data_IF_322821724743
#
_entry.id   IF_322821724743
#
_cell.length_a   1.000
_cell.length_b   1.000
_cell.length_c   1.000
_cell.angle_alpha   90.00
_cell.angle_beta   90.00
_cell.angle_gamma   90.00
#
_symmetry.space_group_name_H-M   'P 1'
#
loop_
_entity.id
_entity.type
_entity.pdbx_description
1 polymer ?
#
# COMPACT_ATOMS: atom_id res chain seq x y z
N UNK A 1 35.74 43.82 55.72
CA UNK A 1 35.08 44.03 54.79
C UNK A 1 35.63 43.77 53.47
N UNK A 2 35.16 41.94 52.89
CA UNK A 2 35.52 41.79 51.70
C UNK A 2 33.89 42.17 51.36
N UNK A 3 34.34 42.38 49.77
CA UNK A 3 33.17 42.63 48.99
C UNK A 3 33.38 41.02 47.57
N UNK A 4 32.27 39.89 47.82
CA UNK A 4 32.10 39.39 46.71
C UNK A 4 31.94 40.00 45.33
N UNK A 5 32.91 39.72 44.04
CA UNK A 5 32.28 39.96 42.90
C UNK A 5 31.70 38.60 42.07
N UNK A 6 30.23 38.86 42.16
CA UNK A 6 29.31 38.02 41.66
C UNK A 6 29.60 38.20 39.70
N UNK A 7 30.50 37.20 39.33
CA UNK A 7 30.34 36.62 38.03
C UNK A 7 29.72 36.59 37.39
N UNK A 8 29.10 37.33 36.25
CA UNK A 8 27.25 37.01 35.35
C UNK A 8 28.19 35.76 34.54
N UNK A 9 27.89 34.72 33.81
CA UNK A 9 27.82 33.93 33.10
C UNK A 9 27.15 34.34 31.90
N UNK A 10 27.61 34.29 30.33
CA UNK A 10 26.53 34.61 29.49
C UNK A 10 25.68 33.63 29.37
N UNK A 11 24.15 34.23 28.99
CA UNK A 11 23.40 33.12 28.62
C UNK A 11 23.52 32.91 26.89
N UNK A 12 24.14 31.71 26.50
CA UNK A 12 23.62 31.38 24.99
C UNK A 12 22.72 31.51 24.53
N UNK A 13 22.04 32.03 24.07
CA UNK A 13 20.84 31.65 23.02
C UNK A 13 21.05 30.74 22.02
N UNK A 14 20.83 30.07 21.82
CA UNK A 14 20.86 28.57 20.64
C UNK A 14 20.14 29.39 19.95
N UNK A 15 20.23 29.42 18.55
CA UNK A 15 19.63 30.24 17.81
C UNK A 15 19.62 29.10 17.09
N UNK A 16 18.38 28.04 17.36
CA UNK A 16 17.92 27.09 16.18
C UNK A 16 17.42 27.98 14.92
N UNK A 17 18.53 27.40 13.68
CA UNK A 17 18.40 27.73 12.80
C UNK A 17 17.41 27.31 11.77
N UNK A 18 16.71 27.25 10.84
CA UNK A 18 15.67 26.44 9.67
C UNK A 18 16.32 25.53 8.97
N UNK A 19 15.92 24.44 10.15
CA UNK A 19 16.54 22.95 9.67
C UNK A 19 16.07 22.90 8.36
N UNK A 20 16.88 22.24 7.37
CA UNK A 20 16.64 21.88 5.69
C UNK A 20 15.78 21.00 5.59
N UNK A 21 14.64 21.17 4.72
CA UNK A 21 13.71 20.83 4.08
C UNK A 21 14.29 20.01 3.84
N UNK A 22 14.66 18.19 4.41
CA UNK A 22 14.98 17.31 3.72
C UNK A 22 14.51 16.39 2.89
N UNK A 23 14.25 16.67 1.42
CA UNK A 23 13.23 16.18 0.43
C UNK A 23 13.42 15.00 0.87
N UNK A 24 11.95 14.45 0.77
CA UNK A 24 11.47 13.02 1.23
C UNK A 24 12.05 12.00 0.32
N UNK A 25 12.61 11.34 1.06
CA UNK A 25 13.38 10.09 0.58
C UNK A 25 12.62 9.10 -0.15
N UNK A 26 11.73 8.71 0.48
CA UNK A 26 10.25 7.64 -0.24
C UNK A 26 9.27 8.35 0.06
N UNK A 27 8.57 7.37 -0.87
CA UNK A 27 6.87 7.82 -0.80
C UNK A 27 6.05 6.81 0.07
N UNK A 28 7.52 5.79 0.55
CA UNK A 28 6.70 4.28 1.34
C UNK A 28 7.11 5.03 2.76
N UNK A 29 6.33 4.67 3.62
CA UNK A 29 5.72 5.11 5.00
C UNK A 29 7.10 3.76 6.00
N UNK A 30 6.95 2.74 5.44
CA UNK A 30 7.85 1.90 5.53
C UNK A 30 9.66 1.74 6.01
N UNK A 31 9.90 3.28 4.90
CA UNK A 31 11.42 3.38 4.56
C UNK A 31 11.33 5.17 5.24
N UNK A 32 10.31 5.07 5.81
CA UNK A 32 10.49 6.84 6.91
C UNK A 32 10.43 6.83 7.95
N UNK A 33 10.99 7.15 9.15
CA UNK A 33 10.73 7.81 10.20
C UNK A 33 9.31 8.17 10.33
N UNK A 34 8.78 8.27 12.19
CA UNK A 34 7.44 8.99 12.25
C UNK A 34 7.64 10.35 12.10
N UNK A 35 9.10 11.11 12.50
CA UNK A 35 8.90 12.28 12.05
C UNK A 35 8.57 13.00 10.55
N UNK A 36 9.27 12.25 9.92
CA UNK A 36 9.84 12.22 8.47
C UNK A 36 7.60 12.21 7.90
N UNK A 37 7.07 10.93 8.53
CA UNK A 37 5.64 10.90 8.35
C UNK A 37 4.94 12.09 8.49
N UNK A 38 4.80 12.26 10.19
CA UNK A 38 4.15 13.76 10.39
C UNK A 38 4.89 14.83 9.79
N UNK A 39 5.75 14.98 9.54
CA UNK A 39 6.43 16.35 8.28
C UNK A 39 5.77 16.34 6.86
N UNK A 40 5.48 15.09 6.13
CA UNK A 40 4.75 14.96 4.60
C UNK A 40 3.38 15.12 5.41
N UNK A 41 2.31 14.47 5.65
CA UNK A 41 1.32 15.02 5.97
C UNK A 41 0.92 16.36 6.53
N UNK A 42 1.92 16.86 7.54
CA UNK A 42 1.74 18.47 7.63
C UNK A 42 1.77 19.69 6.21
N UNK A 43 2.98 18.88 5.90
CA UNK A 43 3.41 19.31 4.04
C UNK A 43 2.45 19.32 3.12
N UNK A 44 1.33 18.66 3.06
CA UNK A 44 0.46 18.54 2.72
C UNK A 44 -0.28 16.96 1.91
N UNK A 45 1.15 16.43 2.03
CA UNK A 45 0.68 14.54 1.88
C UNK A 45 -0.77 13.96 2.52
N UNK A 46 -1.40 14.46 1.90
CA UNK A 46 -2.70 14.18 2.73
C UNK A 46 -3.30 12.51 2.17
N UNK A 47 -2.99 12.22 1.48
CA UNK A 47 -3.51 10.79 0.32
C UNK A 47 -2.77 9.38 0.71
N UNK A 48 -3.46 8.51 1.63
CA UNK A 48 -2.95 7.37 2.21
C UNK A 48 -2.73 6.21 0.59
N UNK A 49 -1.84 5.41 0.20
CA UNK A 49 -2.36 4.40 -0.85
C UNK A 49 -2.37 3.29 0.55
N UNK A 50 -3.23 2.34 0.41
CA UNK A 50 -3.25 1.01 0.60
C UNK A 50 -3.43 0.04 0.01
N UNK A 51 -2.24 -0.73 -0.74
CA UNK A 51 -1.87 -1.46 -1.84
C UNK A 51 -2.38 -2.90 -0.80
N UNK A 52 -3.12 -4.35 -1.10
CA UNK A 52 -3.10 -5.60 -1.18
C UNK A 52 -2.58 -6.53 -2.13
N UNK A 53 -1.72 -7.43 -1.42
CA UNK A 53 -1.06 -7.90 -2.63
C UNK A 53 -1.30 -9.75 -2.29
N UNK A 54 -0.80 -10.73 -2.40
CA UNK A 54 -1.32 -12.03 -1.97
C UNK A 54 0.26 -12.80 -2.20
N UNK A 55 0.50 -14.06 -1.22
CA UNK A 55 1.44 -14.72 -0.95
C UNK A 55 0.54 -16.26 -1.62
N UNK A 56 0.79 -16.49 -3.01
CA UNK A 56 -0.15 -17.80 -3.62
C UNK A 56 1.21 -18.21 -4.83
N UNK A 57 1.04 -19.16 -5.15
CA UNK A 57 1.45 -20.31 -6.88
C UNK A 57 0.66 -19.23 -7.57
N UNK A 58 1.53 -19.06 -8.45
CA UNK A 58 1.47 -18.38 -9.75
C UNK A 58 2.48 -19.43 -11.33
N UNK A 59 1.73 -20.54 -10.89
CA UNK A 59 2.53 -21.39 -11.73
C UNK A 59 3.60 -21.67 -11.38
N UNK A 60 4.44 -22.89 -12.24
CA UNK A 60 5.71 -23.14 -11.53
C UNK A 60 7.39 -22.43 -11.79
N UNK A 61 6.68 -20.93 -13.04
CA UNK A 61 8.00 -20.92 -13.35
C UNK A 61 8.11 -19.00 -12.35
N UNK A 62 6.62 -18.71 -11.91
CA UNK A 62 6.99 -17.13 -11.24
C UNK A 62 6.93 -17.22 -9.72
N UNK A 63 7.35 -16.14 -9.02
CA UNK A 63 7.33 -16.30 -7.37
C UNK A 63 6.20 -16.21 -7.00
N UNK A 64 5.75 -16.77 -5.61
CA UNK A 64 4.86 -16.78 -4.88
C UNK A 64 4.28 -15.14 -4.77
N UNK A 65 5.53 -14.56 -4.48
CA UNK A 65 4.81 -12.98 -3.95
C UNK A 65 4.64 -11.92 -5.04
N UNK A 66 4.52 -12.75 -6.18
CA UNK A 66 3.94 -12.04 -7.35
C UNK A 66 3.36 -10.73 -7.10
N UNK A 67 2.35 -11.35 -6.67
CA UNK A 67 1.32 -9.99 -6.17
C UNK A 67 1.69 -8.53 -5.15
N UNK A 68 2.63 -9.43 -4.45
CA UNK A 68 3.24 -8.19 -3.57
C UNK A 68 4.39 -7.18 -4.12
N UNK A 69 4.90 -7.66 -5.37
CA UNK A 69 5.79 -7.05 -5.73
C UNK A 69 5.14 -5.90 -6.88
N UNK A 70 4.26 -6.34 -7.43
CA UNK A 70 3.23 -5.63 -8.59
C UNK A 70 2.68 -4.53 -7.92
N UNK A 71 1.86 -4.61 -6.52
CA UNK A 71 0.92 -3.98 -5.50
C UNK A 71 2.13 -2.47 -5.08
N UNK A 72 2.96 -3.28 -4.62
CA UNK A 72 4.53 -2.20 -4.01
C UNK A 72 5.02 -1.44 -5.25
N UNK A 73 4.98 -1.54 -6.25
CA UNK A 73 5.62 -0.76 -7.48
C UNK A 73 4.52 0.21 -7.39
N UNK A 74 3.49 -0.64 -7.95
CA UNK A 74 2.12 -0.03 -8.56
C UNK A 74 2.02 1.22 -7.70
N UNK A 75 1.70 0.70 -6.69
CA UNK A 75 1.46 2.03 -5.05
C UNK A 75 2.38 2.88 -5.02
N UNK A 76 3.85 2.41 -5.33
CA UNK A 76 5.08 3.33 -5.45
C UNK A 76 4.62 4.68 -6.40
N UNK A 77 4.61 3.97 -7.79
CA UNK A 77 4.27 5.18 -8.79
C UNK A 77 3.10 5.80 -9.28
N UNK A 78 1.96 5.23 -8.56
CA UNK A 78 0.76 6.24 -8.62
C UNK A 78 1.26 7.00 -6.92
N UNK A 79 1.63 6.74 -6.11
CA UNK A 79 1.98 7.97 -5.36
C UNK A 79 3.40 9.25 -5.52
N UNK A 80 4.19 8.79 -6.50
CA UNK A 80 4.89 9.75 -6.77
C UNK A 80 4.55 10.76 -7.94
N UNK A 81 3.37 10.07 -8.86
CA UNK A 81 3.04 10.84 -9.70
C UNK A 81 1.78 11.97 -9.16
N UNK A 82 0.93 11.32 -8.24
CA UNK A 82 0.25 12.03 -7.72
C UNK A 82 1.02 13.44 -6.69
N UNK A 83 2.15 12.96 -6.11
CA UNK A 83 2.74 14.17 -5.39
C UNK A 83 2.35 14.25 -3.99
N UNK A 84 1.29 13.87 -4.03
CA UNK A 84 1.08 14.26 -2.57
C UNK A 84 0.31 13.09 -1.59
N UNK A 85 0.74 11.75 -1.56
CA UNK A 85 0.26 10.22 -1.23
C UNK A 85 1.78 9.61 -0.96
N UNK A 86 1.31 8.95 0.45
CA UNK A 86 2.23 7.74 1.09
C UNK A 86 1.60 6.53 0.93
N UNK A 87 1.93 5.74 0.28
CA UNK A 87 2.20 4.24 0.52
C UNK A 87 2.65 3.65 1.59
N UNK A 88 1.17 2.74 2.56
CA UNK A 88 1.37 2.18 3.83
C UNK A 88 1.98 1.02 2.86
N UNK A 89 2.76 0.12 4.00
CA UNK A 89 2.78 -1.14 3.86
C UNK A 89 2.33 -2.11 3.16
N UNK A 90 2.90 -3.22 2.15
CA UNK A 90 1.86 -3.74 1.61
C UNK A 90 1.47 -5.25 1.99
N UNK A 91 0.41 -5.36 1.76
CA UNK A 91 -0.25 -6.79 2.47
C UNK A 91 -0.46 -7.73 2.16
N UNK A 92 1.14 -8.69 2.41
CA UNK A 92 1.27 -9.56 1.78
C UNK A 92 0.08 -11.17 1.59
N UNK A 93 -0.71 -11.29 2.38
CA UNK A 93 -2.13 -12.14 2.29
C UNK A 93 -3.02 -11.52 2.10
N UNK A 94 -3.58 -12.52 1.67
CA UNK A 94 -5.35 -12.21 0.74
C UNK A 94 -5.80 -13.64 1.16
N UNK A 95 -7.31 -13.86 0.94
CA UNK A 95 -8.02 -14.92 1.17
C UNK A 95 -7.31 -15.89 -0.68
N UNK A 96 -6.86 -16.91 -0.15
CA UNK A 96 -6.45 -17.76 -1.33
C UNK A 96 -7.13 -19.38 -1.17
N UNK A 97 -8.03 -19.49 -0.67
CA UNK A 97 -8.34 -21.43 -0.13
C UNK A 97 -8.83 -21.35 0.94
N UNK A 98 -8.76 -22.77 1.11
CA UNK A 98 -9.05 -23.05 2.13
C UNK A 98 -8.06 -23.89 3.11
N UNK A 99 -6.70 -23.48 3.89
CA UNK A 99 -5.97 -24.36 4.66
C UNK A 99 -6.18 -25.93 4.79
N UNK A 100 -7.29 -25.76 5.58
CA UNK A 100 -7.35 -27.11 6.10
C UNK A 100 -8.04 -28.04 5.12
N UNK A 101 -8.79 -28.05 4.29
CA UNK A 101 -9.66 -28.70 2.77
C UNK A 101 -8.84 -28.86 2.25
N UNK A 102 -7.50 -27.53 2.02
CA UNK A 102 -6.48 -27.83 1.10
C UNK A 102 -7.41 -27.30 -0.29
N UNK A 103 -8.05 -26.40 -0.42
CA UNK A 103 -8.45 -25.50 -1.48
C UNK A 103 -7.93 -24.91 -2.34
N UNK A 104 -8.07 -24.48 -3.44
CA UNK A 104 -6.92 -23.51 -4.33
C UNK A 104 -6.04 -23.28 -4.33
N UNK A 105 -5.13 -22.54 -4.25
CA UNK A 105 -3.88 -22.09 -3.65
C UNK A 105 -3.30 -22.64 -2.88
N UNK A 106 -4.18 -23.26 -1.84
CA UNK A 106 -3.69 -23.74 -0.25
C UNK A 106 -3.17 -25.39 -0.85
N UNK A 107 -3.42 -25.89 -1.96
CA UNK A 107 -2.86 -27.12 -2.55
C UNK A 107 -1.62 -27.11 -2.52
N UNK A 108 -0.89 -25.96 -2.69
CA UNK A 108 0.73 -25.75 -3.07
C UNK A 108 1.29 -24.93 -1.91
N UNK A 109 2.94 -25.85 -1.57
CA UNK A 109 3.43 -24.93 -0.70
C UNK A 109 3.75 -23.69 -1.14
N UNK A 110 3.79 -23.25 0.19
CA UNK A 110 4.09 -21.90 0.25
C UNK A 110 3.08 -20.83 -0.11
N UNK A 111 2.10 -21.08 -0.41
CA UNK A 111 0.93 -20.47 -0.46
C UNK A 111 0.20 -20.29 1.03
N UNK A 112 -0.07 -19.15 1.35
CA UNK A 112 -0.54 -18.52 2.57
C UNK A 112 -2.25 -17.42 2.41
N UNK A 113 -3.18 -18.05 3.88
CA UNK A 113 -4.37 -17.83 3.23
C UNK A 113 -4.55 -16.97 4.36
N UNK A 114 -5.35 -15.88 4.61
CA UNK A 114 -6.30 -15.52 5.27
C UNK A 114 -7.85 -16.28 5.40
N UNK A 115 -8.42 -15.85 6.27
CA UNK A 115 -9.78 -15.98 6.43
C UNK A 115 -10.87 -14.75 5.57
N UNK A 116 -11.39 -14.69 5.08
CA UNK A 116 -12.43 -13.26 5.05
C UNK A 116 -12.63 -12.67 5.81
N UNK A 117 -12.64 -12.99 7.11
CA UNK A 117 -12.75 -12.00 8.52
C UNK A 117 -11.81 -11.68 8.86
N UNK A 118 -10.57 -12.22 8.76
CA UNK A 118 -9.42 -11.78 9.44
C UNK A 118 -8.50 -10.75 8.44
N UNK A 119 -8.60 -11.15 7.15
CA UNK A 119 -8.62 -10.19 5.85
C UNK A 119 -9.54 -8.73 5.92
N UNK A 120 -10.29 -9.15 6.05
CA UNK A 120 -11.16 -8.14 6.68
C UNK A 120 -10.99 -7.03 8.08
N UNK A 121 -10.72 -7.86 9.31
CA UNK A 121 -10.22 -7.24 10.38
C UNK A 121 -8.68 -6.15 10.09
N UNK A 122 -7.61 -6.93 9.44
CA UNK A 122 -6.40 -6.67 8.66
C UNK A 122 -6.10 -5.11 8.12
N UNK A 123 -7.68 -4.97 7.03
CA UNK A 123 -7.68 -3.92 6.60
C UNK A 123 -8.33 -3.08 6.63
N UNK A 124 -9.50 -3.22 7.73
CA UNK A 124 -9.57 -2.25 8.46
C UNK A 124 -8.81 -1.33 9.40
N UNK A 125 -7.99 -1.82 10.16
CA UNK A 125 -7.37 -1.75 11.39
C UNK A 125 -6.37 -0.86 10.55
N UNK A 126 -5.47 -1.33 9.42
CA UNK A 126 -4.55 -0.65 8.83
C UNK A 126 -5.10 0.91 7.99
N UNK A 127 -6.66 0.95 7.88
CA UNK A 127 -7.33 1.76 7.02
C UNK A 127 -7.53 2.74 7.80
N UNK A 128 -7.89 2.80 9.51
CA UNK A 128 -8.09 3.04 11.05
C UNK A 128 -7.14 4.02 10.78
N UNK A 129 -5.57 3.16 11.02
CA UNK A 129 -5.09 3.47 11.64
C UNK A 129 -3.93 4.81 10.01
N UNK A 130 -4.17 4.96 9.07
CA UNK A 130 -3.99 5.78 8.37
C UNK A 130 -5.15 6.97 8.49
N UNK A 131 -6.59 7.14 9.26
CA UNK A 131 -7.46 8.01 9.26
C UNK A 131 -6.57 8.53 10.68
N UNK A 132 -6.18 8.26 12.07
CA UNK A 132 -5.59 8.21 12.85
C UNK A 132 -4.50 8.88 12.92
N UNK A 133 -3.71 8.90 11.65
CA UNK A 133 -2.26 9.43 11.94
C UNK A 133 -2.41 10.96 11.23
N UNK A 134 -3.55 11.61 10.16
CA UNK A 134 -3.86 12.38 9.72
C UNK A 134 -4.41 12.33 8.33
N UNK A 135 -4.06 11.36 7.97
CA UNK A 135 -4.47 11.65 6.19
C UNK A 135 -6.10 11.74 5.83
N UNK A 136 -6.11 12.48 5.21
CA UNK A 136 -8.03 13.34 4.30
C UNK A 136 -8.38 12.18 3.61
N UNK A 137 -7.76 11.45 2.35
CA UNK A 137 -8.32 10.38 2.30
C UNK A 137 -7.45 9.00 1.70
N UNK A 138 -8.32 8.00 2.39
CA UNK A 138 -7.63 6.64 2.30
C UNK A 138 -7.90 5.97 1.14
N UNK A 139 -7.23 5.14 0.39
CA UNK A 139 -7.51 4.32 -1.05
C UNK A 139 -6.93 3.42 -0.76
N UNK A 140 -8.16 2.10 -1.05
CA UNK A 140 -8.08 0.04 -0.20
C UNK A 140 -7.95 0.22 -2.56
N UNK A 141 -6.86 -0.95 -2.24
CA UNK A 141 -6.85 -1.14 -3.52
C UNK A 141 -6.07 -2.56 -3.52
N UNK A 142 -6.24 -3.51 -4.34
CA UNK A 142 -5.79 -5.12 -4.56
C UNK A 142 -5.45 -5.62 -5.42
N UNK A 143 -4.33 -6.42 -5.66
CA UNK A 143 -3.70 -7.06 -7.00
C UNK A 143 -4.17 -8.65 -7.32
N UNK A 144 -5.30 -8.79 -6.47
CA UNK A 144 -5.19 -10.35 -6.20
C UNK A 144 -6.53 -10.50 -6.33
N UNK A 145 -7.41 -11.14 -7.00
CA UNK A 145 -8.57 -11.61 -7.48
C UNK A 145 -10.18 -11.59 -6.32
N UNK A 146 -9.61 -12.76 -5.68
CA UNK A 146 -10.41 -13.07 -4.54
C UNK A 146 -10.19 -11.64 -3.25
N UNK A 147 -11.65 -11.59 -2.12
CA UNK A 147 -11.29 -10.70 -1.28
C UNK A 147 -11.61 -8.90 -1.59
N UNK A 148 -12.04 -8.75 -3.21
CA UNK A 148 -12.08 -7.21 -3.58
C UNK A 148 -13.25 -7.35 -3.03
N UNK A 149 -14.07 -7.86 -2.91
CA UNK A 149 -16.02 -7.60 -2.47
C UNK A 149 -15.57 -7.05 -0.61
N UNK A 150 -14.18 -7.76 -0.11
CA UNK A 150 -14.29 -6.96 1.76
C UNK A 150 -13.29 -6.45 1.13
N UNK A 151 -12.57 -5.92 0.52
CA UNK A 151 -11.81 -3.88 0.32
C UNK A 151 -12.69 -3.13 0.33
N UNK A 152 -13.72 -3.48 -1.09
CA UNK A 152 -14.59 -2.54 -0.96
C UNK A 152 -15.96 -2.50 0.10
N UNK A 153 -16.24 -3.94 1.02
CA UNK A 153 -17.09 -3.64 2.08
C UNK A 153 -16.24 -2.66 3.21
N UNK A 154 -15.13 -2.88 3.72
CA UNK A 154 -14.39 -1.75 4.66
C UNK A 154 -14.46 -0.55 4.43
N UNK A 155 -14.18 -0.23 2.94
CA UNK A 155 -13.92 1.25 2.29
C UNK A 155 -15.50 2.12 2.80
N UNK A 156 -16.42 1.15 2.19
CA UNK A 156 -17.78 1.90 2.73
C UNK A 156 -17.85 2.08 3.54
N UNK A 157 -18.08 1.27 4.59
CA UNK A 157 -17.97 0.97 6.18
C UNK A 157 -17.25 2.46 6.71
N UNK A 158 -16.02 2.49 6.82
CA UNK A 158 -14.98 3.22 7.16
C UNK A 158 -15.35 4.53 6.43
N UNK A 159 -16.05 4.91 4.83
CA UNK A 159 -16.23 6.17 4.52
C UNK A 159 -17.81 6.47 5.09
N UNK A 160 -18.77 5.86 5.20
CA UNK A 160 -19.83 6.19 5.36
C UNK A 160 -19.71 6.84 7.17
N UNK A 161 -18.53 6.41 8.10
CA UNK A 161 -18.37 6.60 9.41
C UNK A 161 -17.83 8.13 9.25
N UNK A 162 -16.73 7.88 8.51
CA UNK A 162 -15.33 9.33 8.58
C UNK A 162 -15.25 10.33 7.32
N UNK A 163 -16.63 10.09 6.72
CA UNK A 163 -17.10 11.11 5.74
C UNK A 163 -17.69 12.72 6.12
N UNK A 164 -18.77 12.13 7.28
CA UNK A 164 -19.10 13.64 8.10
C UNK A 164 -18.06 14.48 8.81
N UNK A 165 -16.68 13.96 9.27
CA UNK A 165 -15.54 14.03 9.88
C UNK A 165 -14.41 14.16 8.82
N UNK A 166 -14.73 14.66 7.72
CA UNK A 166 -13.97 14.86 6.59
C UNK A 166 -13.01 14.20 5.78
N UNK A 167 -12.84 13.08 6.48
CA UNK A 167 -12.54 11.93 5.71
C UNK A 167 -12.73 11.02 4.98
N UNK A 168 -12.35 10.70 4.03
CA UNK A 168 -12.42 9.71 2.43
C UNK A 168 -11.77 8.38 2.46
N UNK A 169 -12.54 7.73 2.43
CA UNK A 169 -11.79 5.90 2.33
C UNK A 169 -12.76 5.44 1.17
N UNK A 170 -11.88 5.02 0.24
CA UNK A 170 -12.25 5.28 -1.07
C UNK A 170 -11.45 3.35 -1.82
N UNK A 171 -12.51 2.73 -1.84
CA UNK A 171 -12.03 1.55 -2.88
C UNK A 171 -11.70 1.91 -4.04
N UNK A 172 -10.56 1.21 -5.19
CA UNK A 172 -10.40 1.61 -6.26
C UNK A 172 -10.22 0.31 -6.99
N UNK A 173 -11.65 -0.46 -7.77
CA UNK A 173 -11.01 -1.57 -8.21
C UNK A 173 -10.50 -1.28 -9.72
N UNK A 174 -10.68 -0.29 -10.15
CA UNK A 174 -10.06 0.24 -11.51
C UNK A 174 -8.82 -0.45 -11.70
N UNK A 175 -7.98 -0.28 -11.05
CA UNK A 175 -6.92 -0.71 -11.51
C UNK A 175 -6.98 -2.09 -12.25
N UNK A 176 -7.05 -3.29 -11.06
CA UNK A 176 -7.54 -4.60 -11.24
C UNK A 176 -8.52 -5.20 -12.49
N UNK A 177 -9.50 -4.54 -12.37
CA UNK A 177 -10.49 -4.97 -13.61
C UNK A 177 -10.36 -4.34 -14.76
N UNK A 178 -9.72 -2.96 -15.25
CA UNK A 178 -9.59 -2.41 -16.36
C UNK A 178 -7.78 -3.12 -16.94
N UNK A 179 -7.19 -3.28 -15.80
CA UNK A 179 -5.77 -3.77 -16.51
C UNK A 179 -6.17 -5.13 -16.92
N UNK A 180 -6.42 -5.60 -16.65
CA UNK A 180 -6.93 -7.07 -16.63
C UNK A 180 -7.71 -7.36 -18.06
N UNK A 181 -8.76 -6.36 -18.40
CA UNK A 181 -9.88 -6.07 -19.35
C UNK A 181 -8.48 -5.46 -20.34
N UNK A 182 -7.64 -5.13 -20.26
CA UNK A 182 -7.04 -4.11 -21.51
C UNK A 182 -6.03 -4.93 -21.75
N UNK A 183 -5.33 -5.94 -21.03
CA UNK A 183 -4.26 -7.03 -21.25
C UNK A 183 -5.05 -8.39 -21.94
N UNK A 184 -5.89 -8.63 -21.68
CA UNK A 184 -6.56 -9.84 -22.06
C UNK A 184 -6.97 -9.11 -23.93
N UNK A 185 -7.57 -7.76 -23.96
CA UNK A 185 -8.29 -7.12 -25.18
C UNK A 185 -6.56 -6.93 -26.42
N UNK A 186 -5.22 -6.28 -25.50
CA UNK A 186 -4.58 -6.65 -26.39
C UNK A 186 -3.66 -8.10 -27.08
N UNK A 187 -3.39 -8.92 -25.92
CA UNK A 187 -3.31 -10.52 -26.29
C UNK A 187 -4.41 -10.52 -27.43
N UNK A 188 -5.62 -10.47 -27.49
CA UNK A 188 -6.59 -11.11 -28.17
C UNK A 188 -5.97 -10.62 -29.89
N UNK A 189 -5.96 -9.25 -29.80
CA UNK A 189 -5.78 -8.37 -31.00
C UNK A 189 -4.07 -9.17 -31.73
N UNK A 190 -3.43 -9.66 -30.92
CA UNK A 190 -2.14 -9.71 -31.14
C UNK A 190 -2.16 -11.57 -31.65
N UNK A 191 -3.21 -12.39 -31.55
CA UNK A 191 -3.11 -14.08 -31.62
C UNK A 191 -2.50 -14.24 -30.45
N UNK A 192 -1.92 -13.83 -29.10
CA UNK A 192 -1.54 -14.40 -27.96
C UNK A 192 -2.79 -15.23 -26.81
N UNK A 193 -2.55 -15.86 -26.18
CA UNK A 193 -3.18 -17.05 -24.95
C UNK A 193 -4.02 -15.69 -24.28
N UNK A 194 -5.18 -15.94 -24.57
CA UNK A 194 -6.03 -15.11 -23.10
C UNK A 194 -6.83 -16.14 -22.15
N UNK A 195 -6.74 -16.94 -22.02
CA UNK A 195 -7.18 -18.14 -21.27
C UNK A 195 -6.53 -18.54 -19.69
N UNK A 196 -5.34 -17.56 -19.88
CA UNK A 196 -4.32 -18.01 -18.19
C UNK A 196 -4.91 -17.34 -17.19
N UNK A 197 -4.84 -18.00 -16.50
CA UNK A 197 -5.44 -17.62 -14.80
C UNK A 197 -4.51 -16.88 -14.04
N UNK A 198 -3.12 -17.87 -14.05
CA UNK A 198 -1.87 -17.29 -13.44
C UNK A 198 -0.47 -18.13 -14.51
N UNK A 199 0.19 -17.34 -14.03
CA UNK A 199 1.61 -17.50 -15.25
C UNK A 199 1.74 -17.59 -16.52
N UNK A 200 -0.19 -16.43 -16.81
CA UNK A 200 0.21 -16.40 -18.09
C UNK A 200 1.09 -15.37 -19.16
N UNK A 201 0.47 -14.77 -20.14
CA UNK A 201 1.24 -14.08 -20.95
C UNK A 201 1.66 -11.99 -20.05
N UNK A 202 0.16 -11.90 -19.96
CA UNK A 202 -0.04 -11.03 -18.70
C UNK A 202 0.55 -10.85 -17.60
N UNK A 203 0.13 -11.81 -16.59
CA UNK A 203 1.29 -12.05 -14.99
C UNK A 203 2.71 -12.05 -15.56
N UNK A 204 3.29 -12.87 -16.39
CA UNK A 204 4.84 -12.56 -16.93
C UNK A 204 5.00 -11.77 -17.40
N UNK A 205 4.94 -10.89 -18.08
CA UNK A 205 5.15 -9.92 -18.78
C UNK A 205 5.07 -8.65 -17.53
N UNK A 206 4.06 -8.34 -16.80
CA UNK A 206 4.10 -7.59 -15.66
C UNK A 206 4.96 -7.58 -14.63
N UNK A 207 5.52 -9.01 -14.20
CA UNK A 207 6.62 -8.87 -13.28
C UNK A 207 7.83 -8.50 -13.96
N UNK A 208 8.01 -8.82 -14.92
CA UNK A 208 9.43 -9.06 -15.84
C UNK A 208 9.68 -7.70 -16.04
N UNK A 209 8.72 -6.59 -16.41
CA UNK A 209 8.50 -5.30 -16.61
C UNK A 209 8.73 -4.46 -15.48
N UNK A 210 9.11 -5.30 -13.54
CA UNK A 210 9.55 -4.99 -12.64
C UNK A 210 10.76 -4.94 -12.66
N UNK A 211 11.40 -5.54 -13.21
CA UNK A 211 13.05 -6.38 -12.77
C UNK A 211 13.67 -5.18 -13.83
N UNK A 212 13.07 -4.80 -14.64
CA UNK A 212 14.08 -3.97 -15.48
C UNK A 212 14.37 -2.29 -14.77
N UNK A 213 13.25 -2.03 -13.68
CA UNK A 213 13.14 -0.46 -12.81
C UNK A 213 14.54 -0.73 -11.66
#
# INVERSE_FOLDING_TARGET
MKFLRASALPFAALVFGPIPIVAQRSVYIEDLTWPEVQQAIQGGKTNAIIYTGSSEQNGPHMAIGKHNFIARWVAGAIAIKLGDALVYPTLPFAPTGDAVKRTAHMRFPGSVTLTPQTYRSVVHDVALSAIDAGFKNVFIMGDHGDGQDVLGAVARELDSEWRPKGVRVLYVPDLYFKEKQQAHAYEASHGLPTHDVHAGTDDTSELMALDGQ
#
